data_IF_417500669602
#
_entry.id   IF_417500669602
#
_cell.length_a   1.000
_cell.length_b   1.000
_cell.length_c   1.000
_cell.angle_alpha   90.00
_cell.angle_beta   90.00
_cell.angle_gamma   90.00
#
_symmetry.space_group_name_H-M   'P 1'
#
loop_
_entity.id
_entity.type
_entity.pdbx_description
1 polymer ?
#
# COMPACT_ATOMS: atom_id res chain seq x y z
N UNK A 1 24.34 -1.61 9.63
CA UNK A 1 22.97 -0.78 8.91
C UNK A 1 23.46 -0.50 8.00
N UNK A 2 23.13 -1.35 6.86
CA UNK A 2 23.82 -0.84 5.42
C UNK A 2 22.70 0.91 4.85
N UNK A 3 23.41 1.84 5.17
CA UNK A 3 23.00 2.96 4.27
C UNK A 3 22.91 3.31 2.92
N UNK A 4 23.86 2.66 2.04
CA UNK A 4 23.71 2.35 1.01
C UNK A 4 22.01 1.54 0.10
N UNK A 5 21.70 0.46 1.00
CA UNK A 5 20.69 -0.58 0.60
C UNK A 5 19.27 0.12 1.27
N UNK A 6 19.80 1.06 2.49
CA UNK A 6 18.47 1.95 2.97
C UNK A 6 18.04 2.90 2.08
N UNK A 7 19.16 4.03 1.45
CA UNK A 7 18.62 4.92 0.60
C UNK A 7 18.25 4.50 -0.22
N UNK A 8 18.24 3.45 -1.42
CA UNK A 8 18.34 3.11 -2.42
C UNK A 8 16.46 2.40 -2.17
N UNK A 9 16.55 1.54 -1.41
CA UNK A 9 15.26 0.98 -0.81
C UNK A 9 14.03 2.70 -0.33
N UNK A 10 14.32 3.28 -0.28
CA UNK A 10 14.24 4.48 0.68
C UNK A 10 13.21 5.24 -0.87
N UNK A 11 14.34 5.30 -1.90
CA UNK A 11 14.38 6.20 -3.46
C UNK A 11 13.55 5.34 -4.12
N UNK A 12 12.95 3.63 -3.73
CA UNK A 12 12.17 3.38 -4.58
C UNK A 12 10.81 3.08 -4.12
N UNK A 13 10.75 3.38 -2.77
CA UNK A 13 9.27 3.46 -2.39
C UNK A 13 8.28 5.04 -2.57
N UNK A 14 10.05 6.18 -2.27
CA UNK A 14 9.20 7.46 -2.77
C UNK A 14 9.07 7.87 -4.53
N UNK A 15 9.61 6.85 -4.86
CA UNK A 15 9.24 6.84 -6.74
C UNK A 15 8.00 5.46 -6.88
N UNK A 16 7.64 4.39 -6.26
CA UNK A 16 6.59 3.79 -6.13
C UNK A 16 5.51 4.46 -5.87
N UNK A 17 4.99 5.51 -4.92
CA UNK A 17 4.25 5.90 -4.27
C UNK A 17 4.05 7.21 -5.35
N UNK A 18 4.50 7.64 -6.25
CA UNK A 18 4.22 8.72 -7.14
C UNK A 18 3.70 8.22 -8.73
N UNK A 19 3.56 6.32 -8.28
CA UNK A 19 2.59 5.67 -9.38
C UNK A 19 1.50 5.19 -8.76
N UNK A 20 0.53 5.10 -10.37
CA UNK A 20 -0.71 4.11 -9.80
C UNK A 20 -0.37 2.40 -10.05
N UNK A 21 -0.14 2.17 -8.82
CA UNK A 21 0.13 0.61 -8.89
C UNK A 21 -1.39 0.08 -8.36
N UNK A 22 -0.93 -1.44 -8.95
CA UNK A 22 -1.88 -2.66 -8.95
C UNK A 22 -1.19 -3.38 -8.25
N UNK A 23 -2.15 -4.59 -7.85
CA UNK A 23 -1.66 -5.65 -6.78
C UNK A 23 -0.25 -6.44 -6.80
N UNK A 24 -0.10 -6.49 -8.44
CA UNK A 24 0.99 -7.41 -9.32
C UNK A 24 2.41 -6.60 -9.03
N UNK A 25 1.97 -4.88 -9.09
CA UNK A 25 3.01 -3.67 -9.39
C UNK A 25 3.10 -3.56 -7.88
N UNK A 26 2.34 -3.47 -6.36
CA UNK A 26 2.63 -3.57 -5.79
C UNK A 26 3.78 -4.78 -5.04
N UNK A 27 3.38 -5.49 -5.63
CA UNK A 27 4.24 -7.27 -4.90
C UNK A 27 5.66 -7.13 -5.93
N UNK A 28 5.91 -6.49 -7.31
CA UNK A 28 6.88 -6.38 -7.72
C UNK A 28 7.88 -5.16 -7.09
N UNK A 29 7.19 -4.00 -6.42
CA UNK A 29 7.88 -2.78 -5.97
C UNK A 29 8.71 -3.89 -4.52
N UNK A 30 7.83 -4.65 -3.81
CA UNK A 30 8.09 -5.28 -2.67
C UNK A 30 9.05 -6.47 -2.88
N UNK A 31 9.44 -7.65 -3.70
CA UNK A 31 10.06 -8.05 -4.28
C UNK A 31 11.35 -7.56 -4.77
N UNK A 32 11.26 -6.71 -5.12
CA UNK A 32 12.79 -5.68 -5.30
C UNK A 32 13.24 -5.05 -4.10
N UNK A 33 12.31 -4.18 -3.53
CA UNK A 33 13.14 -4.28 -2.32
C UNK A 33 13.46 -4.80 -0.84
N UNK A 34 12.74 -6.28 -1.40
CA UNK A 34 13.46 -7.58 -0.58
C UNK A 34 14.64 -8.06 -0.80
N UNK A 35 15.00 -7.77 -2.70
CA UNK A 35 15.92 -8.45 -2.90
C UNK A 35 17.55 -7.40 -2.90
N UNK A 36 17.37 -6.12 -2.71
CA UNK A 36 18.03 -5.08 -2.36
C UNK A 36 18.47 -5.05 -0.96
N UNK A 37 17.48 -5.49 -0.44
CA UNK A 37 17.85 -5.64 0.59
C UNK A 37 19.14 -6.93 1.64
N UNK A 38 18.31 -8.03 0.68
CA UNK A 38 19.18 -9.48 0.94
C UNK A 38 20.12 -9.51 -0.02
N UNK A 39 20.67 -8.52 -0.78
CA UNK A 39 21.53 -8.62 -1.34
C UNK A 39 22.87 -8.45 -0.27
N UNK A 40 24.31 -9.72 -0.24
CA UNK A 40 24.74 -9.65 0.10
C UNK A 40 26.32 -8.91 -0.62
N UNK A 41 26.31 -8.69 -1.71
CA UNK A 41 27.13 -8.17 -2.93
C UNK A 41 26.15 -6.63 -3.41
N UNK A 42 25.55 -5.91 -3.03
CA UNK A 42 24.90 -5.21 -4.05
C UNK A 42 25.29 -4.96 -5.67
N UNK A 43 26.63 -4.45 -5.86
CA UNK A 43 27.46 -3.82 -6.99
C UNK A 43 27.44 -5.01 -7.89
N UNK A 44 27.71 -6.33 -7.34
CA UNK A 44 27.33 -8.07 -7.90
C UNK A 44 25.94 -8.14 -8.61
N UNK A 45 25.38 -7.56 -7.75
CA UNK A 45 23.77 -7.93 -8.27
C UNK A 45 23.03 -7.01 -9.10
N UNK A 46 23.98 -5.69 -8.62
CA UNK A 46 23.09 -4.57 -10.05
C UNK A 46 23.76 -4.76 -11.11
N UNK A 47 25.33 -5.57 -11.50
CA UNK A 47 25.60 -5.64 -12.63
C UNK A 47 25.00 -6.97 -13.15
N UNK A 48 24.50 -8.23 -12.10
CA UNK A 48 23.65 -9.32 -12.76
C UNK A 48 22.34 -8.31 -13.54
N UNK A 49 21.28 -7.53 -12.83
CA UNK A 49 20.35 -6.84 -13.27
C UNK A 49 20.03 -6.13 -14.30
N UNK A 50 21.82 -5.80 -14.53
CA UNK A 50 21.98 -5.05 -16.15
C UNK A 50 22.32 -6.07 -17.18
N UNK A 51 22.25 -7.18 -16.56
CA UNK A 51 22.57 -7.90 -17.98
C UNK A 51 20.83 -9.02 -18.09
N UNK A 52 20.37 -8.57 -17.54
CA UNK A 52 18.49 -8.74 -17.83
C UNK A 52 17.80 -7.84 -18.45
N UNK A 53 17.05 -8.38 -19.61
CA UNK A 53 16.74 -7.10 -20.35
C UNK A 53 15.44 -6.24 -19.90
N UNK A 54 14.55 -6.83 -18.65
CA UNK A 54 13.21 -6.34 -18.21
C UNK A 54 14.16 -5.15 -16.73
N UNK A 55 15.14 -5.80 -16.26
CA UNK A 55 15.41 -5.01 -15.30
C UNK A 55 16.81 -3.61 -15.70
N UNK A 56 16.75 -4.03 -16.96
CA UNK A 56 18.18 -3.44 -17.42
C UNK A 56 18.22 -1.81 -17.36
N UNK A 57 17.10 -1.27 -17.37
CA UNK A 57 16.96 0.44 -17.07
C UNK A 57 16.88 0.71 -15.74
N UNK A 58 15.97 -0.03 -15.01
CA UNK A 58 16.15 0.52 -13.64
C UNK A 58 17.75 -0.13 -13.06
N UNK A 59 18.41 -1.02 -13.14
CA UNK A 59 19.52 -1.56 -13.26
C UNK A 59 20.60 -0.27 -13.61
N UNK A 60 20.65 0.40 -14.12
CA UNK A 60 21.34 1.65 -14.94
C UNK A 60 21.44 2.61 -13.55
N UNK A 61 19.84 2.93 -13.61
CA UNK A 61 19.58 3.33 -12.52
C UNK A 61 20.06 3.76 -11.31
N UNK A 62 19.49 2.51 -10.63
CA UNK A 62 20.05 2.21 -9.12
C UNK A 62 22.23 1.82 -9.26
N UNK A 63 22.24 1.93 -10.33
CA UNK A 63 23.72 1.59 -10.58
C UNK A 63 24.27 2.84 -10.09
N UNK A 64 23.69 3.93 -10.61
CA UNK A 64 24.46 5.74 -10.34
C UNK A 64 23.46 5.96 -9.51
N UNK A 65 23.33 5.75 -7.87
CA UNK A 65 22.90 5.79 -7.27
C UNK A 65 23.78 5.27 -5.95
N UNK A 66 23.64 4.20 -6.36
CA UNK A 66 24.80 3.43 -5.66
C UNK A 66 26.22 3.67 -5.67
N UNK A 67 26.45 4.38 -7.22
CA UNK A 67 28.26 5.36 -7.40
C UNK A 67 27.97 6.31 -7.12
N UNK A 68 27.11 7.25 -6.95
CA UNK A 68 27.03 8.47 -6.19
C UNK A 68 27.53 8.24 -4.63
N UNK A 69 26.70 7.20 -3.97
CA UNK A 69 26.90 6.99 -2.53
C UNK A 69 28.53 6.01 -1.91
N UNK A 70 29.25 5.35 -2.66
CA UNK A 70 30.03 4.58 -2.67
C UNK A 70 31.56 5.56 -3.51
N UNK A 71 31.26 5.83 -4.09
CA UNK A 71 32.47 6.52 -4.93
C UNK A 71 32.95 8.02 -4.78
N UNK A 72 31.11 9.00 -4.25
CA UNK A 72 31.55 10.21 -4.40
C UNK A 72 31.41 10.52 -2.73
N UNK A 73 31.94 12.14 -2.74
CA UNK A 73 31.97 12.68 -1.58
C UNK A 73 30.69 13.37 -1.08
N UNK A 74 29.97 12.82 -0.60
CA UNK A 74 28.46 13.25 -0.76
C UNK A 74 28.39 14.75 0.02
N UNK A 75 27.74 15.62 -0.60
CA UNK A 75 27.43 16.57 -0.17
C UNK A 75 26.33 16.61 0.77
N UNK A 76 26.56 16.95 2.28
CA UNK A 76 25.40 16.34 3.29
C UNK A 76 24.06 17.74 3.24
N UNK A 77 24.96 19.00 2.67
CA UNK A 77 23.55 20.09 2.77
C UNK A 77 22.71 19.78 1.11
N UNK A 78 23.14 19.10 0.62
CA UNK A 78 22.71 18.48 -1.00
C UNK A 78 22.16 17.20 -0.79
N UNK A 79 21.94 16.45 -0.29
CA UNK A 79 21.81 15.41 -0.03
C UNK A 79 20.29 14.82 -0.50
N UNK A 80 19.48 15.76 0.23
CA UNK A 80 17.89 15.59 0.31
C UNK A 80 17.22 15.90 -1.11
N UNK A 81 18.05 17.01 -1.88
CA UNK A 81 17.41 17.73 -3.05
C UNK A 81 17.99 16.32 -4.48
N UNK A 82 19.37 15.86 -4.00
CA UNK A 82 19.97 14.55 -4.87
C UNK A 82 19.16 13.15 -4.16
N UNK A 83 18.79 13.34 -3.19
CA UNK A 83 17.34 12.13 -3.05
C UNK A 83 16.25 12.20 -3.81
N UNK A 84 15.70 13.38 -3.96
CA UNK A 84 14.62 14.09 -4.98
C UNK A 84 14.38 13.86 -6.10
N UNK A 85 15.97 13.96 -7.22
CA UNK A 85 16.61 13.87 -8.44
C UNK A 85 16.15 12.67 -8.55
N UNK A 86 16.80 11.51 -7.87
CA UNK A 86 17.50 10.36 -7.39
C UNK A 86 15.75 9.85 -7.77
N UNK A 87 15.08 10.28 -6.65
CA UNK A 87 13.53 9.42 -6.71
C UNK A 87 12.65 10.01 -7.84
N UNK A 88 12.89 11.35 -8.78
CA UNK A 88 12.51 12.01 -10.17
C UNK A 88 12.48 10.83 -11.26
N UNK A 89 14.05 10.41 -11.20
CA UNK A 89 14.69 9.61 -12.47
C UNK A 89 14.00 8.08 -12.00
N UNK A 90 13.84 7.34 -10.83
CA UNK A 90 13.19 6.43 -10.23
C UNK A 90 11.78 6.49 -10.90
N UNK A 91 10.78 7.60 -10.85
CA UNK A 91 9.57 6.99 -11.07
C UNK A 91 9.34 6.84 -12.49
N UNK A 92 10.10 7.39 -13.74
CA UNK A 92 9.95 6.77 -15.14
C UNK A 92 10.47 5.44 -15.24
N UNK A 93 11.68 5.02 -15.03
CA UNK A 93 12.42 3.54 -14.84
C UNK A 93 12.01 2.38 -14.14
N UNK A 94 11.08 2.86 -12.95
CA UNK A 94 10.60 1.98 -12.51
C UNK A 94 8.61 1.68 -12.88
N UNK A 95 7.96 2.50 -13.60
CA UNK A 95 6.94 2.10 -14.66
C UNK A 95 7.01 1.14 -15.42
N UNK A 96 8.13 1.77 -16.16
CA UNK A 96 8.16 0.69 -17.53
C UNK A 96 8.94 -0.29 -16.91
N UNK A 97 9.50 -0.70 -15.75
CA UNK A 97 9.91 -2.12 -15.40
C UNK A 97 8.36 -2.75 -14.75
N UNK A 98 7.32 -2.07 -13.78
CA UNK A 98 6.16 -2.52 -13.63
C UNK A 98 5.03 -2.87 -14.61
N UNK A 99 5.52 -1.89 -16.12
CA UNK A 99 4.20 -2.51 -16.85
C UNK A 99 4.71 -3.45 -17.83
N UNK A 100 5.91 -3.37 -17.14
CA UNK A 100 6.50 -4.93 -18.62
C UNK A 100 6.82 -6.91 -17.33
N UNK A 101 6.72 -6.04 -16.57
CA UNK A 101 6.72 -7.34 -15.55
C UNK A 101 5.94 -7.89 -14.71
N UNK A 102 5.44 -8.89 -14.78
CA UNK A 102 4.65 -9.19 -13.30
C UNK A 102 5.35 -10.35 -12.14
N UNK A 103 4.86 -10.69 -10.71
CA UNK A 103 5.72 -11.12 -10.31
C UNK A 103 6.31 -12.84 -10.20
N UNK A 104 5.70 -13.52 -10.98
CA UNK A 104 5.76 -14.82 -11.61
C UNK A 104 7.35 -14.54 -12.75
N UNK A 105 7.27 -13.56 -13.53
CA UNK A 105 8.14 -13.38 -14.50
C UNK A 105 9.32 -12.58 -13.67
N UNK A 106 8.98 -11.44 -12.36
CA UNK A 106 9.86 -11.24 -11.89
C UNK A 106 11.17 -11.91 -11.08
N UNK A 107 10.33 -13.30 -10.41
CA UNK A 107 10.63 -13.86 -9.72
C UNK A 107 11.51 -14.87 -10.37
N UNK A 108 11.48 -15.51 -11.59
CA UNK A 108 12.00 -15.87 -12.70
C UNK A 108 13.14 -15.22 -12.98
N UNK A 109 12.99 -13.68 -13.26
CA UNK A 109 14.20 -13.26 -13.42
C UNK A 109 15.06 -12.99 -12.62
N UNK A 110 14.98 -12.80 -11.33
CA UNK A 110 15.76 -12.99 -10.27
C UNK A 110 16.27 -14.73 -9.85
N UNK A 111 15.70 -15.60 -10.43
CA UNK A 111 16.63 -17.26 -10.16
C UNK A 111 17.22 -17.03 -11.70
N UNK A 112 17.26 -16.51 -12.87
CA UNK A 112 18.13 -16.42 -13.89
C UNK A 112 18.92 -15.78 -13.65
N UNK A 113 19.28 -14.43 -12.64
CA UNK A 113 20.17 -13.44 -12.28
C UNK A 113 20.54 -14.81 -10.77
N UNK A 114 20.59 -15.43 -10.15
CA UNK A 114 21.09 -15.91 -9.15
C UNK A 114 21.67 -17.06 -9.75
N UNK A 115 21.09 -18.20 -10.09
CA UNK A 115 21.75 -19.03 -11.13
C UNK A 115 20.97 -20.70 -10.37
N UNK A 116 20.65 -21.52 -11.20
CA UNK A 116 19.95 -23.16 -10.35
C UNK A 116 20.79 -23.44 -9.15
N UNK A 117 19.49 -23.40 -8.17
CA UNK A 117 19.44 -24.15 -7.00
C UNK A 117 18.37 -24.77 -6.72
N UNK A 118 17.61 -25.49 -7.82
CA UNK A 118 16.58 -26.15 -7.38
C UNK A 118 16.26 -27.52 -8.69
N UNK A 119 16.46 -28.53 -8.90
CA UNK A 119 15.93 -29.16 -10.19
C UNK A 119 14.77 -29.39 -10.51
N UNK A 120 13.94 -29.16 -9.47
CA UNK A 120 12.51 -29.63 -9.70
C UNK A 120 11.11 -28.97 -10.14
N UNK A 121 11.23 -28.34 -11.20
CA UNK A 121 9.48 -27.60 -11.34
C UNK A 121 9.47 -27.61 -13.01
N UNK A 122 7.76 -28.28 -14.15
CA UNK A 122 8.43 -27.93 -15.41
C UNK A 122 7.50 -26.54 -15.75
N UNK A 123 7.77 -27.01 -17.21
CA UNK A 123 7.33 -25.35 -17.78
C UNK A 123 6.01 -25.65 -18.16
N UNK A 124 5.19 -24.76 -18.22
CA UNK A 124 3.90 -24.70 -19.27
C UNK A 124 3.48 -23.47 -20.23
N UNK A 125 3.23 -23.95 -21.26
CA UNK A 125 2.88 -22.61 -22.53
C UNK A 125 1.62 -22.67 -22.22
N UNK A 126 1.41 -21.69 -23.86
CA UNK A 126 0.18 -20.98 -24.14
C UNK A 126 -1.25 -20.88 -23.35
N UNK A 127 -2.29 -20.03 -23.76
CA UNK A 127 -2.15 -18.93 -24.68
C UNK A 127 -3.27 -17.94 -24.70
N UNK A 128 -2.89 -16.88 -25.00
CA UNK A 128 -4.38 -16.12 -25.79
C UNK A 128 -5.77 -15.65 -24.52
N UNK A 129 -6.49 -14.93 -24.72
CA UNK A 129 -6.66 -13.51 -25.73
C UNK A 129 -7.20 -11.69 -25.14
N UNK A 130 -7.29 -11.01 -26.11
CA UNK A 130 -7.73 -9.31 -25.57
C UNK A 130 -9.36 -9.33 -26.46
N UNK A 131 -10.50 -8.94 -25.47
CA UNK A 131 -10.51 -7.73 -26.03
C UNK A 131 -11.63 -6.80 -25.03
N UNK A 132 -12.16 -5.72 -25.25
CA UNK A 132 -13.69 -4.99 -24.62
C UNK A 132 -14.39 -4.44 -24.83
N UNK A 133 -15.62 -3.68 -24.99
CA UNK A 133 -16.32 -3.92 -23.58
C UNK A 133 -17.55 -3.93 -23.71
N UNK A 134 -18.52 -3.20 -23.64
CA UNK A 134 -18.89 -1.57 -23.22
C UNK A 134 -20.20 -1.65 -22.71
N UNK A 135 -20.74 -0.39 -21.36
CA UNK A 135 -21.76 0.20 -21.14
C UNK A 135 -22.22 0.03 -19.77
N UNK A 136 -22.12 0.57 -18.95
CA UNK A 136 -22.98 1.91 -18.52
C UNK A 136 -24.19 1.82 -17.92
N UNK A 137 -25.13 1.26 -16.64
CA UNK A 137 -25.62 2.62 -15.75
C UNK A 137 -25.96 2.49 -14.72
N UNK A 138 -26.99 3.31 -13.70
CA UNK A 138 -27.07 3.32 -12.54
C UNK A 138 -27.91 2.21 -12.23
N UNK A 139 -27.85 1.73 -10.28
CA UNK A 139 -28.31 1.75 -9.52
C UNK A 139 -28.57 0.99 -8.93
N UNK A 140 -28.66 1.24 -7.51
CA UNK A 140 -29.44 -0.12 -6.29
C UNK A 140 -28.12 -1.01 -5.79
N UNK A 141 -27.62 -1.10 -4.28
CA UNK A 141 -26.65 -2.25 -4.11
C UNK A 141 -27.07 -3.50 -4.03
N UNK A 142 -26.69 -4.71 -5.06
CA UNK A 142 -26.61 -5.46 -5.65
C UNK A 142 -25.93 -6.74 -4.63
N UNK A 143 -26.60 -7.51 -4.87
CA UNK A 143 -26.52 -9.23 -3.76
C UNK A 143 -24.61 -9.64 -3.54
N UNK A 144 -24.20 -8.81 -4.75
CA UNK A 144 -22.99 -9.14 -4.77
C UNK A 144 -21.86 -8.35 -4.44
N UNK A 145 -22.29 -7.31 -4.14
CA UNK A 145 -22.12 -6.02 -3.28
C UNK A 145 -21.67 -6.34 -1.59
N UNK A 146 -22.86 -7.21 -1.07
CA UNK A 146 -22.96 -7.92 0.29
C UNK A 146 -22.11 -8.60 0.29
N UNK A 147 -21.96 -9.73 -0.84
CA UNK A 147 -21.03 -10.94 -0.78
C UNK A 147 -19.38 -10.81 -0.76
N UNK A 148 -19.68 -10.08 -1.81
CA UNK A 148 -17.91 -9.16 -1.38
C UNK A 148 -17.69 -8.53 -0.12
N UNK A 149 -18.72 -7.88 0.31
CA UNK A 149 -18.29 -7.01 1.71
C UNK A 149 -18.05 -8.37 2.48
N UNK A 150 -18.78 -9.48 2.65
CA UNK A 150 -18.62 -10.75 3.55
C UNK A 150 -17.47 -11.15 3.56
N UNK A 151 -16.68 -11.45 2.14
CA UNK A 151 -15.37 -12.31 1.91
C UNK A 151 -14.50 -11.44 2.24
N UNK A 152 -14.42 -10.13 2.13
CA UNK A 152 -13.26 -9.55 2.78
C UNK A 152 -13.16 -9.62 4.24
N UNK A 153 -14.33 -9.54 5.33
CA UNK A 153 -14.31 -9.47 6.48
C UNK A 153 -14.57 -10.69 7.20
N UNK A 154 -14.59 -11.72 6.72
CA UNK A 154 -13.99 -13.30 7.34
C UNK A 154 -12.32 -13.58 7.38
N UNK A 155 -12.24 -14.48 8.31
CA UNK A 155 -10.90 -14.80 8.73
C UNK A 155 -10.18 -16.18 8.35
N UNK A 156 -9.58 -16.41 7.41
CA UNK A 156 -8.48 -17.51 7.54
C UNK A 156 -7.13 -17.55 8.22
N UNK A 157 -6.92 -18.43 9.44
CA UNK A 157 -5.63 -18.64 9.75
C UNK A 157 -4.05 -18.35 8.84
N UNK A 158 -3.59 -17.18 10.01
CA UNK A 158 -2.13 -16.81 9.54
C UNK A 158 -1.08 -17.32 9.76
N UNK A 159 -0.48 -17.39 8.13
CA UNK A 159 0.71 -17.94 8.71
C UNK A 159 2.12 -17.14 8.88
N UNK A 160 3.16 -17.40 9.48
CA UNK A 160 4.15 -16.21 10.78
C UNK A 160 5.15 -15.74 9.86
N UNK A 161 5.49 -14.46 10.31
CA UNK A 161 6.37 -13.59 9.54
C UNK A 161 6.80 -12.52 10.53
N UNK A 162 7.99 -13.03 11.27
CA UNK A 162 7.94 -12.21 12.74
C UNK A 162 8.09 -10.65 13.27
N UNK A 163 7.75 -10.07 11.64
CA UNK A 163 8.39 -8.85 11.52
C UNK A 163 7.36 -7.83 10.52
N UNK A 164 6.53 -8.02 10.01
CA UNK A 164 5.35 -7.69 9.48
C UNK A 164 4.46 -8.05 10.60
N UNK A 165 3.71 -9.17 10.84
CA UNK A 165 2.93 -9.47 11.44
C UNK A 165 2.71 -8.73 12.76
N UNK A 166 3.59 -8.17 13.43
CA UNK A 166 3.13 -6.97 14.78
C UNK A 166 3.07 -5.95 14.08
N UNK A 167 2.70 -5.17 12.06
CA UNK A 167 2.25 -4.12 12.04
C UNK A 167 0.65 -4.59 11.36
N UNK A 168 0.85 -5.72 10.53
CA UNK A 168 -0.64 -6.07 10.33
C UNK A 168 -2.16 -6.51 11.45
N UNK A 169 -1.21 -6.99 12.58
CA UNK A 169 -2.54 -7.24 13.66
C UNK A 169 -2.59 -5.83 14.64
N UNK A 170 -1.74 -4.81 14.59
CA UNK A 170 -1.87 -3.42 15.07
C UNK A 170 -3.25 -2.80 14.22
N UNK A 171 -2.65 -2.58 12.95
CA UNK A 171 -3.35 -2.34 12.12
C UNK A 171 -5.08 -3.24 11.98
N UNK A 172 -5.52 -4.16 12.16
CA UNK A 172 -6.30 -4.64 11.69
C UNK A 172 -7.42 -4.83 13.12
N UNK A 173 -6.59 -4.89 14.26
CA UNK A 173 -7.27 -5.20 15.42
C UNK A 173 -8.33 -4.10 16.05
N UNK A 174 -8.29 -2.93 15.64
CA UNK A 174 -9.33 -1.82 15.95
C UNK A 174 -10.91 -1.83 14.88
N UNK A 175 -10.56 -2.56 13.78
CA UNK A 175 -11.68 -1.95 12.77
C UNK A 175 -12.44 -2.54 13.07
N UNK A 176 -12.40 -4.05 13.56
CA UNK A 176 -13.93 -5.10 13.68
C UNK A 176 -14.48 -4.05 14.70
N UNK A 177 -14.15 -3.89 15.77
CA UNK A 177 -14.85 -2.81 16.77
C UNK A 177 -15.48 -1.73 16.32
N UNK A 178 -14.55 -1.18 15.67
CA UNK A 178 -14.87 0.36 14.76
C UNK A 178 -16.11 -0.04 13.66
N UNK A 179 -15.83 -1.05 13.09
CA UNK A 179 -17.50 -1.70 12.24
C UNK A 179 -18.37 -2.06 13.21
N UNK A 180 -18.58 -2.52 14.43
CA UNK A 180 -19.09 -2.89 15.21
C UNK A 180 -19.93 -1.44 15.64
N UNK A 181 -19.69 -0.41 16.04
CA UNK A 181 -19.58 0.82 16.64
C UNK A 181 -20.36 1.46 15.46
N UNK A 182 -19.73 1.35 14.45
CA UNK A 182 -20.64 2.41 12.94
C UNK A 182 -22.23 1.40 12.37
N UNK A 183 -22.28 -0.18 13.11
CA UNK A 183 -23.48 -0.32 12.72
C UNK A 183 -24.71 0.13 14.13
N UNK A 184 -24.14 0.07 15.32
CA UNK A 184 -25.25 0.94 16.20
C UNK A 184 -24.84 2.17 16.13
N UNK A 185 -24.34 3.06 15.59
CA UNK A 185 -24.26 4.72 15.53
C UNK A 185 -25.64 5.11 15.29
N UNK A 186 -26.43 4.45 14.20
CA UNK A 186 -27.59 4.63 13.01
C UNK A 186 -28.92 4.21 14.14
N UNK A 187 -28.58 4.05 15.74
CA UNK A 187 -30.10 2.90 16.32
C UNK A 187 -29.67 3.21 18.33
N UNK A 188 -28.33 3.76 18.23
CA UNK A 188 -28.32 4.60 19.75
C UNK A 188 -27.24 5.17 19.61
N UNK A 189 -27.74 6.00 20.91
CA UNK A 189 -26.48 7.22 20.87
C UNK A 189 -25.04 6.32 21.80
N UNK A 190 -23.75 6.59 21.37
CA UNK A 190 -22.73 5.35 21.65
C UNK A 190 -21.83 6.12 23.07
N UNK A 191 -21.35 5.70 23.45
CA UNK A 191 -20.25 6.16 24.43
C UNK A 191 -19.42 7.04 23.88
N UNK A 192 -19.57 8.42 24.46
CA UNK A 192 -18.38 9.63 23.90
C UNK A 192 -17.19 9.11 24.48
N UNK A 193 -16.80 8.20 26.03
CA UNK A 193 -15.73 7.93 25.84
C UNK A 193 -14.57 6.65 24.91
N UNK A 194 -15.77 5.80 24.50
CA UNK A 194 -15.66 4.40 23.27
C UNK A 194 -15.26 5.44 22.15
N UNK A 195 -15.68 6.77 21.59
CA UNK A 195 -15.66 7.24 21.13
C UNK A 195 -14.37 7.81 20.94
N UNK A 196 -13.74 8.22 21.88
CA UNK A 196 -12.46 8.92 22.03
C UNK A 196 -11.25 7.69 22.22
N UNK A 197 -11.77 7.35 22.80
CA UNK A 197 -10.63 5.27 23.10
C UNK A 197 -10.24 5.07 21.32
N UNK A 198 -11.23 4.84 20.19
CA UNK A 198 -11.20 4.53 19.36
C UNK A 198 -10.29 5.62 18.03
N UNK A 199 -10.99 6.72 18.52
CA UNK A 199 -10.03 7.70 17.94
C UNK A 199 -8.81 7.92 18.06
N UNK A 200 -8.18 7.46 19.31
CA UNK A 200 -6.62 7.93 19.63
C UNK A 200 -5.85 6.70 18.75
N UNK A 201 -6.69 5.39 19.21
CA UNK A 201 -6.45 3.70 18.70
C UNK A 201 -6.26 4.12 17.11
N UNK A 202 -7.06 4.59 16.06
CA UNK A 202 -6.68 4.78 14.69
C UNK A 202 -6.07 6.37 14.21
N UNK A 203 -5.67 7.12 15.14
CA UNK A 203 -4.62 8.17 15.14
C UNK A 203 -3.04 7.58 15.14
N UNK A 204 -3.35 6.84 16.25
CA UNK A 204 -1.90 6.36 16.55
C UNK A 204 -1.10 5.25 15.22
N UNK A 205 -2.61 4.42 15.19
CA UNK A 205 -2.41 3.63 13.83
C UNK A 205 -2.07 4.32 12.45
N UNK A 206 -2.44 5.26 12.28
CA UNK A 206 -2.25 6.64 11.23
C UNK A 206 -0.93 6.82 11.25
N UNK A 207 -0.36 7.26 12.33
CA UNK A 207 1.23 7.45 12.14
C UNK A 207 2.00 6.50 12.19
N UNK A 208 1.92 5.65 12.87
CA UNK A 208 2.04 4.06 12.42
C UNK A 208 2.42 3.97 10.88
N UNK A 209 1.16 3.66 10.32
CA UNK A 209 1.37 3.49 8.86
C UNK A 209 2.36 4.57 8.33
N UNK A 210 2.15 5.79 8.58
CA UNK A 210 2.77 6.94 8.08
C UNK A 210 4.38 6.60 8.17
N UNK A 211 4.45 6.57 9.16
CA UNK A 211 6.30 6.41 9.66
C UNK A 211 6.75 5.63 8.68
N UNK A 212 6.19 4.30 8.38
CA UNK A 212 6.21 3.02 7.43
C UNK A 212 5.79 3.00 6.10
N UNK A 213 5.78 4.36 5.74
CA UNK A 213 5.16 4.81 4.61
C UNK A 213 4.11 4.23 3.67
N UNK A 214 3.17 3.32 4.40
CA UNK A 214 1.86 3.13 4.03
C UNK A 214 0.79 4.47 4.23
N UNK A 215 0.91 5.50 3.13
CA UNK A 215 0.17 6.70 2.88
C UNK A 215 -1.54 6.36 2.95
N UNK A 216 -1.72 5.50 1.86
CA UNK A 216 -3.07 5.25 1.93
C UNK A 216 -3.95 4.75 3.34
N UNK A 217 -3.43 3.87 4.15
CA UNK A 217 -3.72 3.28 5.54
C UNK A 217 -3.68 4.31 6.51
N UNK A 218 -2.69 5.08 6.06
CA UNK A 218 -2.55 6.01 7.30
C UNK A 218 -3.75 7.51 7.18
N UNK A 219 -4.22 7.47 5.61
CA UNK A 219 -5.38 8.64 5.30
C UNK A 219 -6.53 7.73 5.65
N UNK A 220 -6.72 6.64 5.30
CA UNK A 220 -7.74 6.05 5.96
C UNK A 220 -8.28 6.13 7.21
N UNK A 221 -7.04 5.64 8.00
CA UNK A 221 -7.19 5.68 9.96
C UNK A 221 -7.57 7.32 10.25
N UNK A 222 -6.93 8.17 9.68
CA UNK A 222 -7.03 9.48 10.09
C UNK A 222 -8.43 10.20 9.39
N UNK A 223 -9.07 9.72 8.21
CA UNK A 223 -10.42 9.84 8.02
C UNK A 223 -11.42 8.91 9.27
N UNK A 224 -11.10 8.07 9.74
CA UNK A 224 -12.34 7.72 10.28
C UNK A 224 -12.43 8.13 11.31
N UNK A 225 -10.83 8.28 12.11
CA UNK A 225 -10.33 9.26 13.55
C UNK A 225 -11.41 9.94 13.40
N UNK A 226 -10.96 11.35 12.39
CA UNK A 226 -11.82 12.98 12.51
C UNK A 226 -13.21 12.52 12.31
N UNK A 227 -13.64 11.73 11.72
CA UNK A 227 -15.28 11.32 11.85
C UNK A 227 -15.64 11.05 13.11
N UNK A 228 -15.48 10.18 13.48
CA UNK A 228 -15.33 9.45 15.16
C UNK A 228 -15.42 10.75 16.22
N UNK A 229 -14.29 11.78 16.12
CA UNK A 229 -14.24 13.11 16.87
C UNK A 229 -14.99 13.68 16.81
N UNK A 230 -15.78 14.13 15.65
CA UNK A 230 -16.45 15.50 14.61
C UNK A 230 -18.02 14.38 15.37
N UNK A 231 -18.26 13.33 15.29
CA UNK A 231 -19.71 12.62 15.53
C UNK A 231 -19.93 12.98 16.76
N UNK A 232 -18.73 12.75 18.08
CA UNK A 232 -19.09 12.92 19.52
C UNK A 232 -18.82 14.47 19.69
N UNK A 233 -18.58 15.26 18.78
CA UNK A 233 -18.71 16.85 19.04
C UNK A 233 -20.11 17.03 18.74
N UNK A 234 -20.50 16.64 18.15
CA UNK A 234 -22.23 16.81 16.96
C UNK A 234 -21.68 17.47 15.87
N UNK A 235 -20.76 17.72 15.59
CA UNK A 235 -20.27 18.03 14.39
C UNK A 235 -20.86 18.03 13.06
N UNK A 236 -21.15 16.48 13.18
CA UNK A 236 -20.76 15.51 12.22
C UNK A 236 -22.42 14.31 12.42
N UNK A 237 -23.81 14.48 12.05
CA UNK A 237 -24.86 13.70 12.55
C UNK A 237 -24.69 12.62 11.71
N UNK A 238 -24.44 11.36 12.54
CA UNK A 238 -24.15 9.96 11.89
C UNK A 238 -25.12 9.58 10.53
N UNK A 239 -25.19 9.85 9.65
CA UNK A 239 -26.32 9.45 8.65
C UNK A 239 -25.93 8.13 7.98
N UNK A 240 -26.96 7.25 7.76
CA UNK A 240 -26.21 6.10 6.58
C UNK A 240 -25.25 6.23 5.71
N UNK A 241 -25.37 7.22 4.86
CA UNK A 241 -24.19 7.63 3.92
C UNK A 241 -22.64 8.00 4.33
N UNK A 242 -22.75 8.96 5.79
CA UNK A 242 -21.48 8.64 6.36
C UNK A 242 -20.93 7.61 6.86
N UNK A 243 -21.77 6.86 7.67
CA UNK A 243 -21.62 5.36 8.29
C UNK A 243 -20.70 4.67 7.09
N UNK A 244 -21.65 4.59 6.23
CA UNK A 244 -21.01 3.88 4.60
C UNK A 244 -19.90 4.75 4.09
N UNK A 245 -19.60 5.43 4.65
CA UNK A 245 -18.18 6.04 3.65
C UNK A 245 -17.13 5.89 5.06
N UNK A 246 -17.47 5.75 6.06
CA UNK A 246 -16.58 5.10 7.09
C UNK A 246 -16.26 3.79 7.40
N UNK A 247 -17.46 3.23 6.77
CA UNK A 247 -17.00 1.40 6.56
C UNK A 247 -16.19 1.59 5.24
N UNK A 248 -16.05 2.59 4.27
CA UNK A 248 -15.60 2.38 3.12
C UNK A 248 -13.86 2.43 3.01
N UNK A 249 -13.75 3.04 4.00
CA UNK A 249 -12.63 3.46 5.13
C UNK A 249 -11.54 2.27 5.47
N UNK A 250 -12.35 1.67 6.10
CA UNK A 250 -12.42 0.48 7.36
C UNK A 250 -12.31 -0.89 5.68
N UNK A 251 -12.65 -0.84 4.90
CA UNK A 251 -12.46 -1.71 3.99
C UNK A 251 -11.03 -1.66 3.36
N UNK A 252 -11.28 -0.43 2.51
CA UNK A 252 -9.41 -0.21 2.23
C UNK A 252 -8.12 -0.61 2.79
N UNK A 253 -9.04 -0.60 4.37
CA UNK A 253 -7.59 -0.87 4.92
C UNK A 253 -7.44 -2.13 5.49
N UNK A 254 -8.60 -3.27 5.34
CA UNK A 254 -8.58 -4.45 5.36
C UNK A 254 -8.03 -5.04 4.05
N UNK A 255 -8.71 -4.54 3.13
CA UNK A 255 -8.29 -5.04 1.81
C UNK A 255 -7.08 -4.68 1.19
N UNK A 256 -6.27 -3.37 1.45
CA UNK A 256 -4.83 -3.34 1.67
C UNK A 256 -3.98 -4.34 2.47
N UNK A 257 -4.27 -4.25 3.60
CA UNK A 257 -3.15 -4.95 4.45
C UNK A 257 -3.46 -6.48 4.26
N UNK A 258 -4.67 -7.23 4.46
CA UNK A 258 -4.71 -8.69 4.01
C UNK A 258 -4.73 -9.34 2.83
N UNK A 259 -3.71 -8.27 1.96
CA UNK A 259 -3.28 -8.18 0.36
C UNK A 259 -4.77 -8.76 -0.16
N UNK A 260 -5.93 -8.88 -0.31
CA UNK A 260 -7.44 -9.25 -0.98
C UNK A 260 -7.20 -8.99 -2.27
N UNK A 261 -7.38 -9.56 -3.27
CA UNK A 261 -7.35 -9.84 -4.47
C UNK A 261 -9.13 -8.77 -4.71
N UNK A 262 -9.49 -8.10 -4.48
CA UNK A 262 -10.81 -6.92 -4.82
C UNK A 262 -10.15 -5.64 -5.66
N UNK A 263 -11.18 -5.07 -6.18
CA UNK A 263 -11.55 -3.86 -6.65
C UNK A 263 -11.96 -2.90 -5.66
N UNK A 264 -10.99 -2.11 -4.98
CA UNK A 264 -11.35 -1.18 -3.71
C UNK A 264 -11.57 0.02 -4.35
N UNK A 265 -11.51 0.58 -5.61
CA UNK A 265 -11.71 1.89 -6.57
C UNK A 265 -12.76 2.43 -6.05
N UNK A 266 -14.23 1.80 -5.69
CA UNK A 266 -14.90 2.19 -5.62
C UNK A 266 -14.94 2.44 -4.09
N UNK A 267 -14.45 2.17 -3.33
CA UNK A 267 -14.47 2.18 -0.99
C UNK A 267 -13.54 3.83 -1.72
N UNK A 268 -12.44 3.26 -2.21
CA UNK A 268 -11.21 4.55 -2.36
C UNK A 268 -11.83 5.93 -2.43
N UNK A 269 -12.21 5.77 -3.77
CA UNK A 269 -12.68 6.81 -4.32
C UNK A 269 -14.07 7.58 -3.20
N UNK A 270 -14.64 6.86 -2.76
CA UNK A 270 -15.50 7.30 -1.23
C UNK A 270 -15.14 7.71 0.05
N UNK A 271 -13.76 7.02 0.34
CA UNK A 271 -13.56 7.47 1.33
C UNK A 271 -12.59 8.45 0.88
N UNK A 272 -11.82 8.86 -0.19
CA UNK A 272 -11.11 10.12 -0.33
C UNK A 272 -12.17 11.07 -0.53
N UNK A 273 -13.25 11.10 -0.96
CA UNK A 273 -14.51 12.65 -1.50
C UNK A 273 -15.09 12.80 0.11
N UNK A 274 -15.26 11.81 1.15
CA UNK A 274 -15.83 11.98 2.53
C UNK A 274 -14.30 12.50 2.96
N UNK A 275 -13.20 12.33 2.99
CA UNK A 275 -12.09 12.52 3.72
C UNK A 275 -11.90 14.37 3.32
N UNK A 276 -11.80 14.60 2.01
CA UNK A 276 -12.24 15.99 1.79
C UNK A 276 -13.25 16.77 2.20
N UNK A 277 -14.59 16.32 2.53
CA UNK A 277 -15.81 16.55 3.40
C UNK A 277 -15.24 16.97 4.51
N UNK A 278 -15.02 16.20 5.13
CA UNK A 278 -14.64 16.02 6.88
C UNK A 278 -13.88 17.02 7.31
N UNK A 279 -12.85 17.41 5.98
CA UNK A 279 -11.92 17.71 6.02
C UNK A 279 -11.75 19.48 5.51
N UNK A 280 -13.39 20.35 5.76
CA UNK A 280 -13.68 21.13 5.62
C UNK A 280 -14.54 21.62 6.84
N UNK A 281 -15.09 20.81 7.77
CA UNK A 281 -14.92 21.20 8.99
C UNK A 281 -14.33 21.13 10.12
N UNK A 282 -14.77 22.28 10.75
CA UNK A 282 -13.73 22.86 12.21
C UNK A 282 -14.55 22.06 13.27
N UNK A 283 -13.69 22.11 14.39
CA UNK A 283 -14.67 22.09 15.73
C UNK A 283 -14.50 23.19 16.57
N UNK A 284 -15.58 23.98 16.68
CA UNK A 284 -15.18 24.99 17.71
C UNK A 284 -15.29 25.09 19.15
N UNK A 285 -13.99 25.45 19.24
CA UNK A 285 -13.34 25.04 21.00
C UNK A 285 -13.45 25.97 22.07
#
# INVERSE_FOLDING_TARGET
MDFTKQYINQSISAASNNLRLDTQKIEVVSLLREFISKSDNLEKDIKLMKTCTEFSTLAIRIAEIHRYLTQGTIDLLKISDKFKEHCQYLISDLSKLLDSINPNSFREAIKKIKGDQDPNAPISNENNSFYNPPNNYYSDKTEAEILKEKIIMDDEPVESGILFQNFEEVILQPIKNVDEILKTLLTSNQDPEELIKYCEILESNGDLAEERGFGIISNMHNIVAKALLLIRANELTPTKQIVESMRACLIVIVAVVKSKDVDITSYLNKAESFGLQIKSIKIEG
#
